data_IF_387644855626
#
_entry.id   IF_387644855626
#
_cell.length_a   1.000
_cell.length_b   1.000
_cell.length_c   1.000
_cell.angle_alpha   90.00
_cell.angle_beta   90.00
_cell.angle_gamma   90.00
#
_symmetry.space_group_name_H-M   'P 1'
#
loop_
_entity.id
_entity.type
_entity.pdbx_description
1 polymer ?
#
# COMPACT_ATOMS: atom_id res chain seq x y z
N UNK A 1 40.35 -19.08 -56.47
CA UNK A 1 40.01 -18.00 -56.27
C UNK A 1 39.24 -18.10 -54.76
N UNK A 2 39.99 -17.57 -53.86
CA UNK A 2 38.68 -18.33 -52.75
C UNK A 2 38.67 -16.74 -52.28
N UNK A 3 36.86 -15.98 -51.99
CA UNK A 3 36.48 -14.42 -51.64
C UNK A 3 36.17 -15.12 -50.49
N UNK A 4 37.14 -14.26 -49.50
CA UNK A 4 36.46 -14.13 -48.01
C UNK A 4 35.63 -13.20 -48.09
N UNK A 5 34.50 -13.61 -47.47
CA UNK A 5 33.79 -12.85 -47.01
C UNK A 5 33.89 -12.24 -45.47
N UNK A 6 34.66 -11.00 -45.58
CA UNK A 6 34.83 -10.08 -44.28
C UNK A 6 33.23 -9.76 -43.51
N UNK A 7 32.76 -10.44 -42.70
CA UNK A 7 31.35 -9.98 -41.96
C UNK A 7 31.94 -9.35 -40.85
N UNK A 8 31.79 -7.81 -41.01
CA UNK A 8 32.00 -6.91 -40.36
C UNK A 8 30.82 -6.97 -39.38
N UNK A 9 31.19 -7.12 -37.98
CA UNK A 9 29.84 -7.75 -37.00
C UNK A 9 30.17 -6.10 -36.18
N UNK A 10 28.80 -4.99 -36.32
CA UNK A 10 28.65 -4.28 -36.13
C UNK A 10 27.91 -4.37 -34.78
N UNK A 11 28.82 -3.67 -33.96
CA UNK A 11 28.18 -3.90 -32.54
C UNK A 11 27.61 -2.96 -32.69
N UNK A 12 26.15 -2.63 -32.94
CA UNK A 12 24.58 -1.24 -32.16
C UNK A 12 24.97 -1.64 -31.11
N UNK A 13 26.24 -0.77 -30.53
CA UNK A 13 25.61 -0.51 -28.10
C UNK A 13 24.05 0.19 -28.30
N UNK A 14 23.15 -0.12 -28.16
CA UNK A 14 21.87 0.24 -28.37
C UNK A 14 22.49 0.48 -26.43
N UNK A 15 22.65 1.78 -26.02
CA UNK A 15 22.53 2.78 -24.73
C UNK A 15 20.72 2.95 -24.91
N UNK A 16 20.05 1.77 -23.91
CA UNK A 16 19.27 1.83 -23.14
C UNK A 16 19.11 2.49 -22.31
N UNK A 17 18.42 4.22 -22.28
CA UNK A 17 17.98 4.92 -21.60
C UNK A 17 17.26 4.30 -20.40
N UNK A 18 17.96 3.61 -19.56
CA UNK A 18 17.21 3.08 -18.05
C UNK A 18 16.03 4.47 -17.65
N UNK A 19 14.96 5.03 -17.73
CA UNK A 19 14.95 5.58 -17.07
C UNK A 19 14.86 6.36 -15.60
N UNK A 20 15.84 7.08 -15.66
CA UNK A 20 16.62 8.04 -14.62
C UNK A 20 15.40 8.32 -13.41
N UNK A 21 15.00 7.88 -12.13
CA UNK A 21 14.78 8.73 -11.19
C UNK A 21 15.64 10.27 -10.66
N UNK A 22 15.29 10.81 -10.49
CA UNK A 22 16.02 12.28 -10.52
C UNK A 22 15.63 12.09 -8.85
N UNK A 23 17.10 12.73 -8.33
CA UNK A 23 17.09 12.72 -6.94
C UNK A 23 18.14 13.87 -6.66
N UNK A 24 17.87 14.95 -5.47
CA UNK A 24 18.73 15.81 -5.14
C UNK A 24 18.72 15.81 -4.00
N UNK A 25 20.23 14.88 -3.56
CA UNK A 25 20.43 14.80 -1.73
C UNK A 25 21.43 16.14 -1.41
N UNK A 26 20.60 16.29 -0.76
CA UNK A 26 21.60 17.65 0.45
C UNK A 26 21.97 17.36 1.94
N UNK A 27 21.76 16.10 2.12
CA UNK A 27 22.17 15.54 3.28
C UNK A 27 21.94 14.22 3.37
N UNK A 28 23.31 13.49 3.77
CA UNK A 28 23.57 11.64 3.32
C UNK A 28 22.89 11.30 5.22
N UNK A 29 22.43 10.09 5.72
CA UNK A 29 22.40 9.81 6.47
C UNK A 29 22.57 8.27 6.27
N UNK A 30 22.73 7.19 7.51
CA UNK A 30 23.41 5.40 6.93
C UNK A 30 22.00 5.37 6.37
N UNK A 31 22.51 4.33 5.39
CA UNK A 31 21.25 3.83 4.64
C UNK A 31 20.27 2.68 5.51
N UNK A 32 19.23 2.69 5.70
CA UNK A 32 18.34 2.36 6.09
C UNK A 32 18.04 0.46 5.83
N UNK A 33 17.67 -0.61 6.25
CA UNK A 33 17.43 -1.76 6.30
C UNK A 33 16.38 -2.09 5.22
N UNK A 34 16.13 -2.87 3.95
CA UNK A 34 15.06 -3.07 3.09
C UNK A 34 13.91 -3.11 3.39
N UNK A 35 13.37 -3.67 4.92
CA UNK A 35 12.88 -4.06 5.94
C UNK A 35 12.36 -2.64 6.60
N UNK A 36 12.95 -1.60 6.78
CA UNK A 36 13.18 -0.66 7.71
C UNK A 36 11.42 0.17 7.25
N UNK A 37 10.61 0.25 8.06
CA UNK A 37 9.53 1.18 7.91
C UNK A 37 10.21 2.66 7.04
N UNK A 38 9.51 3.13 6.00
CA UNK A 38 9.68 4.30 5.25
C UNK A 38 8.18 4.46 5.39
N UNK A 39 7.51 5.68 6.02
CA UNK A 39 6.40 6.21 6.01
C UNK A 39 6.09 6.78 4.58
N UNK A 40 5.25 7.13 4.27
CA UNK A 40 4.84 7.44 3.28
C UNK A 40 3.82 8.54 3.46
N UNK A 41 3.62 10.38 3.48
CA UNK A 41 2.48 11.28 3.36
C UNK A 41 1.76 11.53 2.13
N UNK A 42 0.61 11.44 1.55
CA UNK A 42 0.25 11.74 0.40
C UNK A 42 0.47 13.76 0.97
N UNK A 43 0.03 14.18 -0.73
CA UNK A 43 -0.23 15.77 -0.63
C UNK A 43 -0.88 16.35 -0.16
N UNK A 44 -2.27 15.47 0.34
CA UNK A 44 -3.03 15.92 1.56
C UNK A 44 -2.69 15.78 2.54
N UNK A 45 -1.96 15.32 3.26
CA UNK A 45 -1.31 14.76 4.57
C UNK A 45 -1.45 16.13 5.70
N UNK A 46 -1.66 16.92 5.94
CA UNK A 46 -1.26 18.22 6.46
C UNK A 46 -0.21 18.53 7.47
N UNK A 47 0.14 17.53 8.24
CA UNK A 47 1.08 17.20 9.68
C UNK A 47 2.45 17.72 8.90
N UNK A 48 2.75 18.47 10.48
CA UNK A 48 3.95 19.09 10.53
C UNK A 48 5.05 18.33 10.69
N UNK A 49 6.10 18.14 10.02
CA UNK A 49 7.25 17.17 10.45
C UNK A 49 8.24 17.75 10.83
N UNK A 50 8.60 17.04 12.04
CA UNK A 50 9.95 17.47 13.09
C UNK A 50 11.11 16.18 12.69
N UNK A 51 12.23 16.62 11.62
CA UNK A 51 13.21 16.45 11.20
C UNK A 51 14.14 16.91 10.40
N UNK A 52 14.96 16.40 9.72
CA UNK A 52 16.07 16.76 9.28
C UNK A 52 15.42 16.12 7.50
N UNK A 53 15.53 17.81 6.83
CA UNK A 53 15.44 17.19 5.16
C UNK A 53 16.63 16.61 4.23
N UNK A 54 16.47 15.40 3.99
CA UNK A 54 17.21 14.92 3.49
C UNK A 54 17.68 15.02 1.56
N UNK A 55 16.78 15.28 1.44
CA UNK A 55 16.90 15.62 -0.25
C UNK A 55 15.15 15.60 -0.43
N UNK A 56 15.20 15.97 -2.23
CA UNK A 56 14.11 15.84 -2.70
C UNK A 56 14.38 14.57 -3.98
N UNK A 57 13.18 13.91 -4.64
CA UNK A 57 12.98 12.79 -5.40
C UNK A 57 12.29 13.07 -6.59
N UNK A 58 11.84 12.77 -7.62
CA UNK A 58 11.32 12.94 -8.62
C UNK A 58 11.34 11.39 -9.61
N UNK A 59 10.17 10.98 -9.57
CA UNK A 59 9.64 10.29 -10.53
C UNK A 59 8.87 10.14 -11.36
N UNK A 60 9.23 11.19 -12.76
CA UNK A 60 8.92 12.07 -13.80
C UNK A 60 9.37 10.54 -15.11
N UNK A 61 9.10 9.32 -14.89
CA UNK A 61 9.53 8.07 -16.17
C UNK A 61 9.25 6.96 -15.21
N UNK A 62 8.63 5.90 -15.86
CA UNK A 62 8.66 4.93 -15.10
C UNK A 62 9.67 3.79 -15.01
N UNK A 63 10.22 3.77 -13.69
CA UNK A 63 11.68 3.39 -13.43
C UNK A 63 12.12 2.66 -13.74
N UNK A 64 13.22 1.46 -13.31
CA UNK A 64 13.95 0.54 -13.67
C UNK A 64 13.04 -0.15 -14.41
N UNK A 65 11.67 -0.93 -14.04
CA UNK A 65 10.78 -1.68 -14.86
C UNK A 65 10.19 -1.30 -15.93
N UNK A 66 10.06 0.14 -16.02
CA UNK A 66 9.50 0.93 -16.84
C UNK A 66 7.68 1.00 -16.29
N UNK A 67 7.21 0.59 -15.69
CA UNK A 67 6.52 0.80 -14.95
C UNK A 67 6.24 1.77 -14.08
N UNK A 68 4.99 2.74 -14.14
CA UNK A 68 4.83 4.30 -13.44
C UNK A 68 3.80 4.00 -12.92
N UNK A 69 3.07 3.37 -12.47
CA UNK A 69 2.02 3.15 -11.62
C UNK A 69 2.16 4.53 -10.03
N UNK A 70 1.35 4.91 -9.56
CA UNK A 70 1.44 5.62 -8.35
C UNK A 70 2.28 4.61 -7.36
N UNK A 71 1.54 3.32 -7.09
CA UNK A 71 1.99 2.30 -6.56
C UNK A 71 3.73 2.31 -6.55
N UNK A 72 4.07 1.62 -7.93
CA UNK A 72 5.54 1.26 -8.51
C UNK A 72 6.57 2.92 -8.12
N UNK A 73 6.00 4.06 -8.35
CA UNK A 73 6.61 5.12 -8.30
C UNK A 73 6.77 5.29 -6.37
N UNK A 74 5.78 5.03 -5.68
CA UNK A 74 5.81 4.95 -4.34
C UNK A 74 7.09 3.77 -3.29
N UNK A 75 7.09 2.43 -4.61
CA UNK A 75 8.07 1.85 -4.12
C UNK A 75 9.32 1.76 -4.54
N UNK A 76 9.65 3.01 -5.39
CA UNK A 76 11.21 2.75 -6.26
C UNK A 76 11.57 4.19 -4.86
N UNK A 77 10.65 5.28 -4.62
CA UNK A 77 10.91 6.78 -3.74
C UNK A 77 11.12 6.30 -2.04
N UNK A 78 10.36 4.81 -2.03
CA UNK A 78 10.78 3.86 -0.54
C UNK A 78 12.17 3.13 -0.60
N UNK A 79 12.52 2.67 -1.72
CA UNK A 79 14.07 2.27 -1.95
C UNK A 79 15.08 3.57 -2.03
N UNK A 80 14.73 4.27 -2.47
CA UNK A 80 15.82 5.84 -2.85
C UNK A 80 16.26 6.65 -1.76
N UNK A 81 14.84 6.69 -0.93
CA UNK A 81 15.05 6.93 0.74
C UNK A 81 15.74 6.02 1.68
N UNK A 82 15.31 4.79 1.64
CA UNK A 82 16.11 3.94 2.41
C UNK A 82 17.76 3.82 2.13
N UNK A 83 17.89 3.70 0.55
CA UNK A 83 19.64 4.51 0.21
C UNK A 83 20.06 5.47 0.82
N UNK A 84 19.18 7.26 0.97
CA UNK A 84 19.47 8.20 1.42
C UNK A 84 19.96 8.36 3.06
N UNK A 85 18.98 7.35 4.12
CA UNK A 85 18.86 7.27 4.77
C UNK A 85 17.76 7.97 5.57
N UNK A 86 17.07 7.81 5.16
CA UNK A 86 15.51 8.80 5.04
C UNK A 86 13.91 7.98 5.49
N UNK A 87 13.51 7.69 6.44
CA UNK A 87 12.37 6.99 6.57
C UNK A 87 11.03 7.80 6.78
N UNK A 88 10.91 9.10 5.69
CA UNK A 88 9.75 9.75 5.77
C UNK A 88 10.04 10.46 4.54
N UNK A 89 8.67 10.37 3.63
CA UNK A 89 8.53 10.69 2.09
C UNK A 89 7.10 11.61 2.31
N UNK A 90 7.40 12.68 2.28
CA UNK A 90 6.14 13.47 2.07
C UNK A 90 6.19 13.89 0.35
N UNK A 91 4.78 13.58 -0.64
CA UNK A 91 4.23 13.94 -1.22
C UNK A 91 3.89 15.33 -1.59
N UNK A 92 4.54 16.04 -2.43
CA UNK A 92 4.76 17.62 -2.80
C UNK A 92 3.91 17.64 -3.87
N UNK A 93 3.92 17.12 -5.08
CA UNK A 93 3.07 16.89 -6.18
C UNK A 93 3.03 15.53 -6.62
N UNK A 94 1.87 15.76 -7.04
CA UNK A 94 1.22 14.03 -7.81
C UNK A 94 0.57 14.67 -9.21
N UNK A 95 1.25 14.62 -10.52
CA UNK A 95 0.50 14.86 -11.80
C UNK A 95 -0.20 13.28 -12.30
N UNK A 96 -1.79 13.82 -12.88
CA UNK A 96 -2.14 12.45 -13.19
C UNK A 96 -1.31 11.89 -14.29
N UNK A 97 -1.62 10.77 -15.16
CA UNK A 97 -1.41 10.46 -16.40
C UNK A 97 -2.58 11.06 -17.37
N UNK A 98 -2.02 11.73 -18.71
CA UNK A 98 -2.93 12.66 -19.27
C UNK A 98 -2.74 11.80 -20.89
N UNK A 99 -3.40 12.70 -21.61
CA UNK A 99 -3.39 11.90 -23.11
C UNK A 99 -2.01 12.01 -23.78
N UNK A 100 -1.25 12.63 -23.56
CA UNK A 100 0.41 12.93 -23.60
C UNK A 100 1.29 11.75 -22.96
N UNK A 101 0.99 11.59 -21.95
CA UNK A 101 1.96 10.97 -21.02
C UNK A 101 1.28 10.04 -19.86
N UNK A 102 1.52 8.80 -20.23
CA UNK A 102 0.51 7.54 -19.20
C UNK A 102 1.24 7.45 -18.01
N UNK A 103 2.22 7.91 -17.45
CA UNK A 103 2.63 7.80 -16.44
C UNK A 103 2.18 8.69 -15.02
N UNK A 104 2.04 8.12 -14.08
CA UNK A 104 1.82 9.08 -12.62
C UNK A 104 3.58 10.09 -12.48
N UNK A 105 3.41 11.09 -12.25
CA UNK A 105 4.56 11.50 -12.01
C UNK A 105 4.82 12.73 -10.51
N UNK A 106 5.55 11.74 -9.65
CA UNK A 106 5.77 12.35 -8.55
C UNK A 106 7.01 13.52 -7.91
N UNK A 107 6.57 13.90 -7.03
CA UNK A 107 7.66 15.01 -6.49
C UNK A 107 7.26 14.59 -4.75
N UNK A 108 8.43 14.46 -4.21
CA UNK A 108 8.57 14.25 -2.92
C UNK A 108 10.15 14.46 -2.09
N UNK A 109 9.82 14.88 -1.00
CA UNK A 109 10.52 15.43 -0.05
C UNK A 109 10.83 14.62 0.78
N UNK A 110 12.19 13.73 1.02
CA UNK A 110 12.68 12.97 2.09
C UNK A 110 13.06 13.30 3.35
N UNK A 111 12.71 13.10 4.54
CA UNK A 111 13.34 13.22 5.70
C UNK A 111 13.92 12.11 6.54
N UNK A 112 14.46 12.32 7.53
CA UNK A 112 15.18 11.45 8.59
C UNK A 112 14.67 12.09 9.63
N UNK A 113 13.56 11.17 10.14
CA UNK A 113 12.57 11.99 11.63
C UNK A 113 12.71 10.52 12.99
N UNK A 114 12.92 11.21 13.95
CA UNK A 114 13.20 9.91 15.04
C UNK A 114 12.06 9.09 15.71
N UNK A 115 10.87 9.28 14.96
CA UNK A 115 9.94 8.10 14.82
C UNK A 115 8.76 8.38 13.85
N UNK A 116 9.32 7.35 12.91
CA UNK A 116 8.56 7.61 11.71
C UNK A 116 6.83 7.08 11.90
N UNK A 117 6.47 5.79 12.84
CA UNK A 117 5.57 5.43 13.21
C UNK A 117 4.76 6.48 13.50
N UNK A 118 5.00 7.72 14.26
CA UNK A 118 4.20 8.52 14.48
C UNK A 118 3.41 9.61 13.44
N UNK A 119 4.05 9.32 12.15
CA UNK A 119 3.39 9.88 11.31
C UNK A 119 2.83 9.11 10.02
N UNK A 120 2.44 7.89 10.53
CA UNK A 120 1.46 6.93 9.23
C UNK A 120 0.51 7.01 9.67
N UNK A 121 0.03 7.52 8.35
CA UNK A 121 -1.53 7.83 7.84
C UNK A 121 -2.56 6.51 7.69
N UNK A 122 -1.53 5.57 6.99
CA UNK A 122 -2.17 4.55 5.87
C UNK A 122 -1.26 3.01 6.30
N UNK A 123 -1.16 2.31 6.75
CA UNK A 123 -0.84 1.03 7.16
C UNK A 123 -1.68 0.10 5.89
N UNK A 124 -0.03 -0.61 5.32
CA UNK A 124 -0.50 -1.88 4.66
C UNK A 124 -0.62 -3.05 5.59
N UNK A 125 -1.51 -3.74 5.40
CA UNK A 125 -1.77 -5.39 5.71
C UNK A 125 -0.37 -5.57 5.14
N UNK A 126 0.22 -6.77 6.27
CA UNK A 126 1.24 -7.80 6.69
C UNK A 126 0.94 -8.31 7.24
N UNK A 127 1.72 -10.21 7.58
CA UNK A 127 1.45 -10.63 8.43
C UNK A 127 2.32 -10.99 9.52
N UNK A 128 3.32 -9.80 9.16
CA UNK A 128 4.62 -9.66 10.10
C UNK A 128 4.31 -7.86 11.16
N UNK A 129 3.32 -7.12 10.87
CA UNK A 129 2.85 -6.07 11.48
C UNK A 129 1.63 -6.19 11.72
N UNK A 130 0.67 -6.75 12.96
CA UNK A 130 0.00 -6.22 13.80
C UNK A 130 -0.52 -5.00 14.29
N UNK A 131 -1.27 -4.54 14.38
CA UNK A 131 -2.03 -3.31 14.66
C UNK A 131 -1.29 -3.35 16.43
N UNK A 132 -1.41 -1.64 16.98
CA UNK A 132 -1.22 -1.41 18.12
C UNK A 132 -1.81 -0.15 18.30
N UNK A 133 -1.98 0.08 19.76
CA UNK A 133 -2.67 1.03 20.27
C UNK A 133 -2.06 3.01 19.59
N UNK A 134 -1.64 2.83 19.45
CA UNK A 134 -0.84 3.67 19.06
C UNK A 134 -1.10 4.09 17.00
N UNK A 135 -1.32 3.09 16.51
CA UNK A 135 -1.71 3.31 15.12
C UNK A 135 -3.70 3.41 15.26
N UNK A 136 -4.18 4.23 15.85
CA UNK A 136 -5.80 4.43 16.44
C UNK A 136 -5.18 5.81 16.48
N UNK A 137 -5.46 6.74 15.55
CA UNK A 137 -4.82 8.19 15.71
C UNK A 137 -6.47 8.94 15.81
N UNK A 138 -7.14 8.49 15.17
CA UNK A 138 -8.85 9.11 14.98
C UNK A 138 -9.21 9.74 16.28
N UNK A 139 -9.89 10.68 16.69
CA UNK A 139 -10.44 11.32 17.48
C UNK A 139 -12.04 10.51 17.39
N UNK A 140 -12.43 10.03 18.95
CA UNK A 140 -13.44 9.16 19.21
C UNK A 140 -14.69 9.38 18.61
N UNK A 141 -15.46 8.97 18.01
CA UNK A 141 -16.92 9.62 17.39
C UNK A 141 -18.38 8.93 18.75
N UNK A 142 -17.85 9.16 19.85
CA UNK A 142 -19.05 8.56 21.06
C UNK A 142 -19.86 8.98 21.07
N UNK A 143 -20.77 10.01 19.59
CA UNK A 143 -21.80 10.89 19.82
C UNK A 143 -22.47 10.30 19.14
N UNK A 144 -22.24 9.40 18.18
CA UNK A 144 -23.00 8.46 16.70
C UNK A 144 -22.54 7.19 17.65
N UNK A 145 -21.77 6.99 17.78
CA UNK A 145 -21.17 6.00 19.03
C UNK A 145 -21.25 5.79 20.28
N UNK A 146 -21.96 5.71 20.78
CA UNK A 146 -22.21 5.64 22.36
C UNK A 146 -21.41 4.48 23.39
N UNK A 147 -21.18 3.68 22.87
CA UNK A 147 -21.53 2.43 23.15
C UNK A 147 -19.96 1.75 22.61
N UNK A 148 -19.55 2.15 21.89
CA UNK A 148 -18.21 1.72 20.85
C UNK A 148 -16.83 1.98 21.92
N UNK A 149 -16.05 0.95 21.79
CA UNK A 149 -14.63 1.43 22.36
C UNK A 149 -14.24 1.32 21.39
N UNK A 150 -13.84 0.43 20.14
CA UNK A 150 -12.97 1.15 19.13
C UNK A 150 -13.71 1.03 17.76
N UNK A 151 -13.02 1.51 16.55
CA UNK A 151 -13.63 1.41 15.47
C UNK A 151 -12.79 1.42 14.36
N UNK A 152 -12.06 0.63 13.64
CA UNK A 152 -11.38 0.20 12.58
C UNK A 152 -12.19 0.70 10.95
N UNK A 153 -11.28 1.42 10.53
CA UNK A 153 -11.34 2.35 9.11
C UNK A 153 -10.07 1.28 8.14
N UNK A 154 -10.98 0.49 7.93
CA UNK A 154 -9.82 -0.47 6.47
C UNK A 154 -11.06 -0.39 5.60
N UNK A 155 -10.04 -0.59 4.29
CA UNK A 155 -10.50 -1.09 3.20
C UNK A 155 -9.46 -1.47 2.03
N UNK A 156 -9.98 -1.79 0.77
CA UNK A 156 -9.39 -2.13 -0.30
C UNK A 156 -9.06 -1.65 -1.49
N UNK A 157 -8.08 -1.14 -2.37
CA UNK A 157 -8.14 -1.13 -3.76
C UNK A 157 -7.63 -1.01 -4.90
N UNK A 158 -7.56 -0.87 -5.92
CA UNK A 158 -6.86 -1.51 -7.16
C UNK A 158 -6.39 -0.33 -7.93
N UNK A 159 -4.84 -0.71 -8.75
CA UNK A 159 -4.60 0.15 -9.05
C UNK A 159 -4.56 -0.10 -10.57
N UNK A 160 -4.16 0.08 -11.80
CA UNK A 160 -3.16 -0.41 -13.33
C UNK A 160 -2.82 0.60 -13.50
N UNK A 161 -1.71 0.38 -14.38
CA UNK A 161 0.04 1.04 -15.06
C UNK A 161 -0.43 0.74 -16.23
N UNK A 162 -0.56 1.84 -16.81
CA UNK A 162 -1.14 2.11 -18.38
C UNK A 162 0.58 1.56 -19.44
N UNK A 163 1.01 0.66 -19.35
CA UNK A 163 2.11 1.00 -20.43
C UNK A 163 2.17 0.31 -21.19
N UNK A 164 2.12 0.85 -22.74
CA UNK A 164 1.51 0.85 -23.91
C UNK A 164 2.20 -0.27 -24.60
N UNK A 165 3.70 -0.57 -24.18
CA UNK A 165 4.96 -1.65 -24.48
C UNK A 165 4.70 -2.66 -23.82
N UNK A 166 4.17 -2.95 -22.39
CA UNK A 166 4.63 -3.83 -22.10
C UNK A 166 2.86 -3.92 -20.92
N UNK A 167 2.39 -5.60 -21.16
CA UNK A 167 0.82 -5.71 -20.24
C UNK A 167 1.40 -5.06 -18.94
N UNK A 168 0.67 -4.56 -17.95
CA UNK A 168 0.82 -4.25 -16.80
C UNK A 168 0.03 -4.55 -15.76
N UNK A 169 0.12 -5.40 -14.18
CA UNK A 169 -0.46 -5.94 -13.49
C UNK A 169 -1.24 -5.13 -12.55
N UNK A 170 -2.45 -5.15 -12.04
CA UNK A 170 -3.31 -4.75 -11.23
C UNK A 170 -2.65 -4.55 -10.07
N UNK A 171 -2.59 -3.53 -9.15
CA UNK A 171 -2.16 -3.79 -7.75
C UNK A 171 -3.59 -3.63 -6.78
N UNK A 172 -3.23 -4.53 -5.53
CA UNK A 172 -4.51 -4.22 -4.99
C UNK A 172 -3.70 -3.99 -3.72
N UNK A 173 -4.20 -3.36 -2.63
CA UNK A 173 -3.61 -3.12 -1.17
C UNK A 173 -4.73 -3.33 -0.35
N UNK A 174 -5.05 -3.54 0.85
CA UNK A 174 -5.14 -3.60 1.84
C UNK A 174 -4.72 -2.57 2.78
N UNK A 175 -5.59 -1.80 3.42
CA UNK A 175 -4.92 -0.20 4.03
C UNK A 175 -5.85 -0.32 5.08
N UNK A 176 -5.21 -0.24 6.17
CA UNK A 176 -5.82 0.63 7.44
C UNK A 176 -5.70 2.02 7.91
N UNK A 177 -6.17 2.81 7.87
CA UNK A 177 -6.70 4.07 7.69
C UNK A 177 -6.02 4.94 9.30
N UNK A 178 -5.20 5.10 9.75
CA UNK A 178 -4.79 5.23 11.36
C UNK A 178 -6.07 6.62 12.04
N UNK A 179 -5.64 7.81 11.49
CA UNK A 179 -6.48 9.08 11.71
C UNK A 179 -8.46 8.78 11.55
N UNK A 180 -8.77 7.77 10.70
CA UNK A 180 -10.43 7.28 10.69
C UNK A 180 -10.33 6.39 11.61
N UNK A 181 -9.74 5.59 12.53
CA UNK A 181 -9.21 4.41 13.30
C UNK A 181 -9.36 4.94 14.56
N UNK A 182 -10.15 5.15 15.33
CA UNK A 182 -10.17 5.15 16.77
C UNK A 182 -10.35 4.96 18.15
N UNK A 183 -10.10 4.73 19.29
CA UNK A 183 -10.46 4.06 20.39
C UNK A 183 -10.19 5.21 22.12
N UNK A 184 -11.54 4.78 22.79
CA UNK A 184 -11.64 5.28 23.71
C UNK A 184 -10.59 4.88 25.07
N UNK A 185 -10.26 5.52 26.01
CA UNK A 185 -9.55 4.82 26.91
C UNK A 185 -10.02 3.53 27.75
N UNK A 186 -10.74 3.30 27.76
CA UNK A 186 -11.86 1.91 28.27
C UNK A 186 -11.46 1.37 27.60
N UNK A 187 -11.23 1.06 25.93
CA UNK A 187 -10.95 0.02 25.02
C UNK A 187 -10.13 -0.60 24.91
N UNK A 188 -8.86 0.54 25.42
CA UNK A 188 -7.55 -0.32 25.13
C UNK A 188 -7.01 -1.14 26.07
N UNK A 189 -7.53 -2.63 25.28
CA UNK A 189 -6.99 -3.90 25.97
C UNK A 189 -6.88 -4.70 25.01
N UNK A 190 -6.07 -5.81 24.95
CA UNK A 190 -5.71 -6.90 24.31
C UNK A 190 -7.01 -7.14 23.75
N UNK A 191 -7.61 -7.43 24.26
CA UNK A 191 -9.29 -8.12 23.72
C UNK A 191 -10.26 -7.44 22.83
N UNK A 192 -9.83 -5.68 22.97
CA UNK A 192 -10.73 -5.06 22.17
C UNK A 192 -9.52 -4.71 20.92
N UNK A 193 -8.70 -5.12 21.06
CA UNK A 193 -7.53 -4.93 20.01
C UNK A 193 -7.62 -6.08 18.91
N UNK A 194 -7.63 -7.31 19.25
CA UNK A 194 -8.00 -8.49 18.57
C UNK A 194 -9.11 -8.03 17.98
N UNK A 195 -10.53 -7.82 18.49
CA UNK A 195 -11.72 -7.56 17.67
C UNK A 195 -11.28 -6.93 16.60
N UNK A 196 -10.60 -5.60 16.70
CA UNK A 196 -9.84 -4.52 15.42
C UNK A 196 -9.46 -5.21 14.63
N UNK A 197 -8.21 -5.84 14.79
CA UNK A 197 -7.37 -6.68 14.01
C UNK A 197 -8.09 -7.71 13.04
N UNK A 198 -9.24 -8.55 13.48
CA UNK A 198 -10.08 -9.51 12.94
C UNK A 198 -10.63 -8.99 11.53
N UNK A 199 -11.16 -7.09 11.75
CA UNK A 199 -11.92 -6.20 10.92
C UNK A 199 -11.17 -6.30 9.55
N UNK A 200 -9.24 -6.19 9.94
CA UNK A 200 -8.57 -5.70 9.04
C UNK A 200 -8.02 -6.80 8.58
N UNK A 201 -8.07 -8.35 9.89
CA UNK A 201 -7.50 -9.36 8.46
C UNK A 201 -8.97 -9.92 7.34
N UNK A 202 -9.78 -9.50 8.08
CA UNK A 202 -11.33 -9.93 6.74
C UNK A 202 -10.65 -8.86 5.59
N UNK A 203 -10.05 -7.64 5.86
CA UNK A 203 -10.20 -6.69 4.88
C UNK A 203 -9.14 -7.41 3.92
N UNK A 204 -7.70 -7.72 4.41
CA UNK A 204 -6.98 -8.19 3.79
C UNK A 204 -7.66 -9.87 3.31
N UNK A 205 -8.15 -10.95 3.82
CA UNK A 205 -8.87 -11.99 3.06
C UNK A 205 -9.86 -11.53 1.76
N UNK A 206 -10.58 -10.57 1.61
CA UNK A 206 -11.27 -10.06 0.20
C UNK A 206 -10.38 -9.27 -0.38
N UNK A 207 -9.29 -8.84 0.28
CA UNK A 207 -8.21 -8.13 -0.84
C UNK A 207 -7.41 -9.38 -1.88
N UNK A 208 -6.97 -10.20 -0.92
CA UNK A 208 -6.89 -11.97 -1.32
C UNK A 208 -7.22 -12.14 -2.67
N UNK A 209 -8.75 -12.15 -2.38
CA UNK A 209 -10.27 -13.03 -2.98
C UNK A 209 -9.97 -12.16 -4.69
N UNK A 210 -10.00 -10.70 -4.34
CA UNK A 210 -9.74 -9.72 -5.54
C UNK A 210 -8.64 -10.07 -6.24
N UNK A 211 -7.53 -10.55 -5.60
CA UNK A 211 -5.96 -10.80 -6.46
C UNK A 211 -6.36 -12.03 -7.12
N UNK A 212 -7.13 -13.04 -6.65
CA UNK A 212 -7.28 -14.08 -7.38
C UNK A 212 -8.59 -14.21 -8.66
N UNK A 213 -9.78 -13.22 -8.44
CA UNK A 213 -10.37 -13.46 -9.37
C UNK A 213 -10.26 -12.56 -10.39
N UNK A 214 -9.43 -11.24 -10.17
CA UNK A 214 -8.84 -10.25 -11.23
C UNK A 214 -7.86 -11.61 -12.09
N UNK A 215 -7.12 -12.20 -11.27
CA UNK A 215 -6.02 -12.88 -11.69
C UNK A 215 -6.65 -14.19 -12.79
N UNK A 216 -7.68 -15.23 -12.04
CA UNK A 216 -8.26 -16.01 -12.86
C UNK A 216 -9.38 -15.61 -14.13
N UNK A 217 -9.55 -13.91 -14.09
CA UNK A 217 -10.32 -13.21 -15.43
C UNK A 217 -9.53 -12.94 -16.21
N UNK A 218 -7.89 -13.05 -16.12
CA UNK A 218 -7.18 -12.62 -16.99
C UNK A 218 -7.35 -11.14 -17.22
N UNK A 219 -7.71 -10.30 -16.12
CA UNK A 219 -7.25 -9.12 -15.90
C UNK A 219 -6.05 -8.33 -15.90
N UNK A 220 -5.55 -7.16 -16.92
CA UNK A 220 -4.33 -6.59 -16.87
C UNK A 220 -4.93 -4.96 -17.14
N UNK A 221 -3.52 -4.40 -17.42
CA UNK A 221 -3.70 -2.93 -17.51
C UNK A 221 -4.48 -2.63 -18.97
N UNK A 222 -4.91 -3.82 -19.32
CA UNK A 222 -5.54 -3.62 -20.91
C UNK A 222 -6.83 -3.09 -21.06
N UNK A 223 -7.32 -4.14 -20.04
CA UNK A 223 -9.02 -4.24 -19.69
C UNK A 223 -9.02 -3.69 -18.09
N UNK A 224 -8.48 -2.92 -17.55
CA UNK A 224 -9.07 -2.68 -16.37
C UNK A 224 -10.28 -2.51 -16.14
N UNK A 225 -10.92 -2.08 -16.95
CA UNK A 225 -12.88 -1.25 -16.68
C UNK A 225 -12.91 -2.76 -16.23
N UNK A 226 -13.04 -4.05 -16.54
CA UNK A 226 -13.68 -5.44 -16.43
C UNK A 226 -13.45 -5.67 -14.98
N UNK A 227 -11.92 -4.95 -13.92
CA UNK A 227 -11.83 -5.24 -13.08
C UNK A 227 -13.20 -4.60 -11.96
N UNK A 228 -14.02 -3.52 -12.28
CA UNK A 228 -14.64 -2.55 -11.60
C UNK A 228 -15.98 -3.57 -11.27
N UNK A 229 -16.80 -3.92 -12.27
CA UNK A 229 -17.83 -5.35 -11.36
C UNK A 229 -17.64 -6.36 -10.23
N UNK A 230 -16.26 -6.75 -10.68
CA UNK A 230 -15.43 -7.87 -9.84
C UNK A 230 -15.38 -7.31 -8.71
N UNK A 231 -14.43 -6.09 -8.78
CA UNK A 231 -13.98 -5.04 -7.28
C UNK A 231 -15.31 -4.77 -6.30
N UNK A 232 -16.32 -4.19 -6.87
CA UNK A 232 -17.93 -3.60 -6.78
C UNK A 232 -18.68 -5.11 -5.68
N UNK A 233 -18.60 -6.42 -6.34
CA UNK A 233 -18.79 -7.85 -5.78
C UNK A 233 -18.29 -7.48 -4.32
N UNK A 234 -16.79 -7.90 -4.75
CA UNK A 234 -15.91 -8.36 -3.95
C UNK A 234 -15.86 -7.34 -2.71
N UNK A 235 -16.31 -6.03 -2.87
CA UNK A 235 -15.83 -4.90 -1.87
C UNK A 235 -17.63 -4.83 -0.97
N UNK A 236 -18.80 -5.54 -1.36
CA UNK A 236 -20.29 -5.92 -1.05
C UNK A 236 -20.04 -6.71 0.13
N UNK A 237 -19.45 -8.11 -0.74
CA UNK A 237 -19.23 -9.13 0.13
C UNK A 237 -17.52 -9.12 1.65
N UNK A 238 -17.15 -8.29 1.47
CA UNK A 238 -16.54 -7.83 2.56
C UNK A 238 -17.31 -7.00 3.51
N UNK A 239 -18.19 -6.17 3.29
CA UNK A 239 -19.01 -4.77 4.06
C UNK A 239 -19.68 -6.24 4.45
N UNK A 240 -20.83 -7.01 3.41
CA UNK A 240 -21.59 -8.08 4.48
C UNK A 240 -20.77 -8.81 5.94
N UNK A 241 -19.45 -9.38 5.09
CA UNK A 241 -18.49 -10.24 6.38
C UNK A 241 -18.27 -9.68 7.42
N UNK A 242 -18.07 -8.00 7.51
CA UNK A 242 -17.86 -7.81 8.89
C UNK A 242 -18.89 -7.53 9.84
N UNK A 243 -20.51 -7.21 8.83
CA UNK A 243 -21.71 -6.70 9.37
C UNK A 243 -21.91 -7.93 10.10
N UNK A 244 -21.51 -9.58 9.84
CA UNK A 244 -21.82 -10.68 10.15
C UNK A 244 -20.60 -11.26 11.09
N UNK A 245 -19.53 -11.00 11.16
CA UNK A 245 -18.29 -10.79 12.49
C UNK A 245 -19.12 -9.92 13.35
N UNK A 246 -19.44 -8.59 13.84
CA UNK A 246 -19.95 -7.88 14.03
C UNK A 246 -21.10 -8.10 15.06
N UNK A 247 -22.21 -8.56 14.08
CA UNK A 247 -23.19 -9.66 14.73
C UNK A 247 -23.35 -10.65 15.69
N UNK A 248 -22.48 -11.42 15.26
CA UNK A 248 -22.64 -12.85 15.57
C UNK A 248 -21.48 -12.69 17.33
N UNK A 249 -20.90 -11.47 16.74
CA UNK A 249 -20.18 -11.76 18.45
C UNK A 249 -20.64 -10.84 19.36
N UNK A 250 -21.73 -9.85 18.79
CA UNK A 250 -22.41 -8.95 19.74
C UNK A 250 -21.38 -7.57 19.52
N UNK A 251 -20.71 -7.16 18.43
CA UNK A 251 -20.06 -6.15 18.60
C UNK A 251 -18.71 -6.15 19.32
N UNK A 252 -17.86 -7.60 19.93
CA UNK A 252 -17.24 -8.00 20.79
C UNK A 252 -17.49 -8.20 22.21
N UNK A 253 -18.86 -8.95 22.14
CA UNK A 253 -19.23 -8.70 23.35
C UNK A 253 -19.19 -10.35 24.01
N UNK A 254 -19.38 -11.18 23.10
CA UNK A 254 -18.96 -12.93 23.02
C UNK A 254 -18.01 -13.28 22.53
N UNK A 255 -16.87 -13.34 23.89
CA UNK A 255 -15.55 -13.78 23.62
C UNK A 255 -15.15 -15.05 23.03
N UNK A 256 -16.24 -16.42 23.00
CA UNK A 256 -15.94 -17.42 22.12
C UNK A 256 -16.19 -17.47 21.15
N UNK A 257 -17.15 -16.93 20.66
CA UNK A 257 -17.50 -16.03 18.97
C UNK A 257 -16.56 -15.24 18.52
N UNK A 258 -15.81 -14.70 19.13
CA UNK A 258 -14.58 -13.94 19.05
C UNK A 258 -13.44 -15.09 18.72
N UNK A 259 -13.21 -15.69 19.67
CA UNK A 259 -12.13 -16.79 20.04
C UNK A 259 -12.20 -18.03 18.31
N UNK A 260 -13.72 -18.48 18.04
CA UNK A 260 -13.67 -19.09 16.66
C UNK A 260 -13.77 -18.33 15.63
N UNK A 261 -13.81 -16.85 15.81
CA UNK A 261 -13.01 -16.32 14.25
C UNK A 261 -12.00 -15.98 13.86
N UNK A 262 -11.48 -15.91 14.96
CA UNK A 262 -9.43 -15.78 15.06
C UNK A 262 -9.26 -16.93 13.98
N UNK A 263 -9.92 -18.54 14.15
CA UNK A 263 -9.48 -19.76 13.85
C UNK A 263 -10.01 -19.47 12.34
N UNK A 264 -11.10 -18.73 12.05
CA UNK A 264 -11.66 -18.76 10.87
C UNK A 264 -10.91 -17.99 10.20
N UNK A 265 -10.73 -16.63 10.17
CA UNK A 265 -9.91 -16.06 9.53
C UNK A 265 -8.43 -16.28 9.31
N UNK A 266 -7.76 -16.50 10.74
CA UNK A 266 -6.75 -17.42 10.27
C UNK A 266 -6.85 -18.52 8.86
N UNK A 267 -7.54 -19.50 8.77
CA UNK A 267 -7.87 -20.62 7.78
C UNK A 267 -8.15 -19.86 6.53
N UNK A 268 -8.84 -18.77 6.73
CA UNK A 268 -9.43 -17.93 5.46
C UNK A 268 -8.19 -17.49 4.94
N UNK A 269 -7.42 -16.59 5.76
CA UNK A 269 -5.83 -15.93 5.19
C UNK A 269 -5.03 -16.96 4.88
N UNK A 270 -4.79 -18.34 5.22
CA UNK A 270 -3.86 -19.65 5.06
C UNK A 270 -4.61 -20.55 3.36
N UNK A 271 -6.12 -20.25 3.12
CA UNK A 271 -6.43 -20.33 2.04
C UNK A 271 -6.28 -19.50 0.75
N UNK A 272 -6.11 -18.07 1.22
CA UNK A 272 -5.55 -17.34 -0.60
C UNK A 272 -4.14 -17.25 -0.28
N UNK A 273 -3.42 -18.13 0.66
CA UNK A 273 -1.72 -17.45 0.71
C UNK A 273 -0.97 -17.42 -0.83
N UNK A 274 -1.43 -18.23 -1.79
CA UNK A 274 -0.79 -17.48 -3.12
C UNK A 274 -1.34 -15.65 -3.69
N UNK A 275 -1.89 -15.59 -2.88
CA UNK A 275 -2.51 -13.89 -3.37
C UNK A 275 -2.17 -13.36 -2.36
N UNK A 276 -1.76 -13.36 -1.45
CA UNK A 276 -1.01 -12.00 -0.37
C UNK A 276 -0.23 -10.74 -1.57
N UNK A 277 0.06 -9.73 -0.27
CA UNK A 277 0.53 -8.98 -0.84
C UNK A 277 1.96 -9.45 -1.19
N UNK A 278 2.79 -9.31 -2.12
CA UNK A 278 4.30 -9.06 -1.61
C UNK A 278 4.70 -7.70 -1.14
#
# INVERSE_FOLDING_TARGET
>A
MIKRLIYILVLIVVAACAPKLKSTITKTFPPLPKDALVVVLDIADVQSIEGDVVGVLEANHGGLNGNCTYYQNILNLKELARKAGANLIKITEHKLPGTTNTCHRLQAKIFSVKNAKKYEAKINWSADRKLTWDDFKGVPDTLNYPNTLAMTNSGFGYESGVNMLKEGKVFIQSVFNTNKSWVVVEGRNDYVLRHEQIHFDITEIYSRKLRKELADANITSKNAEKAKPIFNRIFSEMELRQQRYDQETQRGDKRETQEHWEAVVKLELAKYEFYKSN
#
